data_IF_783852926996
#
_entry.id   IF_783852926996
#
_cell.length_a   1.000
_cell.length_b   1.000
_cell.length_c   1.000
_cell.angle_alpha   90.00
_cell.angle_beta   90.00
_cell.angle_gamma   90.00
#
_symmetry.space_group_name_H-M   'P 1'
#
loop_
_entity.id
_entity.type
_entity.pdbx_description
1 polymer ?
#
# COMPACT_ATOMS: atom_id res chain seq x y z
N UNK A 1 -18.11 14.27 -7.67
CA UNK A 1 -16.95 14.43 -8.09
C UNK A 1 -16.71 13.16 -8.66
N UNK A 2 -16.72 12.01 -8.16
CA UNK A 2 -15.76 10.97 -8.57
C UNK A 2 -16.73 10.25 -10.12
N UNK A 3 -18.03 10.29 -10.23
CA UNK A 3 -19.07 10.44 -11.17
C UNK A 3 -18.33 11.35 -12.82
N UNK A 4 -18.05 13.19 -11.97
CA UNK A 4 -17.06 13.78 -13.42
C UNK A 4 -16.24 13.03 -13.42
N UNK A 5 -15.14 12.97 -12.18
CA UNK A 5 -13.45 12.48 -12.92
C UNK A 5 -13.73 10.96 -13.56
N UNK A 6 -14.87 10.44 -13.81
CA UNK A 6 -15.09 8.81 -14.47
C UNK A 6 -15.39 9.57 -15.52
N UNK A 7 -15.64 10.86 -16.01
CA UNK A 7 -15.93 10.84 -17.48
C UNK A 7 -17.78 10.82 -17.58
N UNK A 8 -18.55 10.14 -16.46
CA UNK A 8 -20.01 10.28 -16.63
C UNK A 8 -20.79 11.21 -16.84
N UNK A 9 -20.42 12.23 -16.38
CA UNK A 9 -21.03 13.68 -16.25
C UNK A 9 -20.18 14.55 -16.41
N UNK A 10 -21.31 15.28 -16.88
CA UNK A 10 -20.23 17.10 -17.24
C UNK A 10 -19.98 17.59 -15.84
N UNK A 11 -19.35 18.29 -15.79
CA UNK A 11 -19.17 19.52 -14.51
C UNK A 11 -20.57 20.41 -14.05
N UNK A 12 -21.63 20.70 -15.20
CA UNK A 12 -22.99 21.32 -14.91
C UNK A 12 -23.48 20.30 -14.38
N UNK A 13 -23.78 19.01 -14.91
CA UNK A 13 -24.62 18.32 -14.14
C UNK A 13 -24.11 17.57 -13.10
N UNK A 14 -22.80 17.54 -12.76
CA UNK A 14 -22.13 17.29 -11.17
C UNK A 14 -23.09 18.32 -10.02
N UNK A 15 -22.31 19.35 -10.56
CA UNK A 15 -22.80 21.04 -9.70
C UNK A 15 -24.30 20.64 -9.54
N UNK A 16 -25.05 20.41 -10.53
CA UNK A 16 -26.80 21.21 -11.04
C UNK A 16 -27.03 19.79 -9.65
N UNK A 17 -26.45 18.51 -9.50
CA UNK A 17 -26.83 17.29 -8.43
C UNK A 17 -26.24 17.70 -7.20
N UNK A 18 -25.00 18.28 -6.76
CA UNK A 18 -24.98 18.61 -5.79
C UNK A 18 -25.30 19.87 -5.02
N UNK A 19 -25.99 20.86 -5.55
CA UNK A 19 -26.48 21.84 -5.20
C UNK A 19 -28.06 21.22 -4.87
N UNK A 20 -28.65 20.87 -5.59
CA UNK A 20 -30.23 20.61 -5.35
C UNK A 20 -29.81 19.31 -4.09
N UNK A 21 -29.33 18.33 -3.97
CA UNK A 21 -29.14 17.43 -2.93
C UNK A 21 -28.94 17.86 -1.92
N UNK A 22 -27.78 18.87 -1.70
CA UNK A 22 -27.65 19.94 -0.82
C UNK A 22 -28.89 20.42 0.27
N UNK A 23 -29.76 21.36 -0.79
CA UNK A 23 -30.63 21.62 -0.23
C UNK A 23 -31.67 21.21 -0.23
N UNK A 24 -31.89 20.18 -0.88
CA UNK A 24 -33.02 19.31 -0.60
C UNK A 24 -32.70 18.66 1.27
N UNK A 25 -31.65 18.08 1.26
CA UNK A 25 -31.43 17.65 2.60
C UNK A 25 -31.20 18.72 3.71
N UNK A 26 -30.99 19.29 3.37
CA UNK A 26 -30.51 20.32 4.48
C UNK A 26 -32.16 20.66 5.13
N UNK A 27 -33.83 20.24 4.28
CA UNK A 27 -34.32 20.62 4.65
C UNK A 27 -35.16 19.30 5.80
N UNK A 28 -34.70 18.73 6.13
CA UNK A 28 -34.57 17.12 6.85
C UNK A 28 -33.98 17.43 8.25
N UNK A 29 -33.08 18.70 8.14
CA UNK A 29 -32.26 19.07 9.62
C UNK A 29 -33.01 19.06 10.73
N UNK A 30 -32.69 18.05 11.60
CA UNK A 30 -33.44 18.30 13.03
C UNK A 30 -34.49 17.27 12.91
N UNK A 31 -34.63 16.23 12.04
CA UNK A 31 -35.60 15.26 11.49
C UNK A 31 -34.96 13.47 12.75
N UNK A 32 -33.90 13.92 12.54
CA UNK A 32 -33.16 12.69 13.11
C UNK A 32 -31.83 12.87 12.82
N UNK A 33 -30.89 11.73 13.25
CA UNK A 33 -29.59 12.01 13.53
C UNK A 33 -28.77 10.35 12.87
N UNK A 34 -27.34 10.35 12.85
CA UNK A 34 -26.62 9.10 12.38
C UNK A 34 -25.56 8.77 13.70
N UNK A 35 -25.77 7.76 13.89
CA UNK A 35 -24.82 7.20 15.15
C UNK A 35 -23.88 6.06 14.28
N UNK A 36 -22.63 6.25 14.46
CA UNK A 36 -21.85 5.17 13.96
C UNK A 36 -20.85 4.11 14.91
N UNK A 37 -21.74 3.06 14.67
CA UNK A 37 -21.02 2.00 15.43
C UNK A 37 -20.26 0.84 15.32
N UNK A 38 -19.92 0.19 16.21
CA UNK A 38 -18.81 -0.72 16.26
C UNK A 38 -19.34 -2.28 15.81
N UNK A 39 -20.50 -2.46 14.85
CA UNK A 39 -21.06 -4.01 15.13
C UNK A 39 -20.56 -4.19 13.19
N UNK A 40 -20.78 -5.52 13.16
CA UNK A 40 -20.98 -6.21 11.65
C UNK A 40 -22.09 -6.13 11.57
N UNK A 41 -22.58 -6.10 10.03
CA UNK A 41 -24.37 -5.94 9.75
C UNK A 41 -25.16 -6.84 10.16
N UNK A 42 -25.27 -7.92 10.30
CA UNK A 42 -25.87 -9.17 11.13
C UNK A 42 -26.32 -8.87 12.35
N UNK A 43 -25.06 -8.05 13.08
CA UNK A 43 -25.64 -7.76 14.67
C UNK A 43 -26.36 -6.56 14.66
N UNK A 44 -26.25 -5.34 13.95
CA UNK A 44 -26.88 -4.43 14.07
C UNK A 44 -28.50 -4.66 13.04
N UNK A 45 -28.05 -5.52 12.34
CA UNK A 45 -29.43 -5.60 11.96
C UNK A 45 -31.07 -6.36 12.96
N UNK A 46 -29.94 -6.94 14.06
CA UNK A 46 -30.80 -8.00 15.03
C UNK A 46 -31.16 -6.60 15.93
N UNK A 47 -30.12 -5.91 16.38
CA UNK A 47 -30.08 -4.34 17.07
C UNK A 47 -31.17 -3.90 16.87
N UNK A 48 -31.64 -3.55 15.74
CA UNK A 48 -32.50 -2.01 14.79
C UNK A 48 -33.92 -2.99 14.80
N UNK A 49 -33.79 -4.25 15.19
CA UNK A 49 -35.11 -4.94 14.81
C UNK A 49 -36.47 -4.50 15.82
N UNK A 50 -36.05 -3.85 16.41
CA UNK A 50 -36.99 -3.54 18.09
C UNK A 50 -37.62 -1.82 17.22
N UNK A 51 -36.66 -1.18 16.88
CA UNK A 51 -36.80 -0.16 15.55
C UNK A 51 -37.34 0.02 14.61
N UNK A 52 -37.82 -0.64 14.21
CA UNK A 52 -38.28 -1.11 12.51
C UNK A 52 -39.10 0.57 12.45
N UNK A 53 -38.85 0.91 11.09
CA UNK A 53 -39.58 2.12 10.87
C UNK A 53 -38.86 3.75 11.53
N UNK A 54 -37.75 3.67 12.44
CA UNK A 54 -37.17 4.56 12.89
C UNK A 54 -35.96 4.52 13.08
N UNK A 55 -35.11 3.66 12.82
CA UNK A 55 -33.78 3.21 12.75
C UNK A 55 -33.65 2.19 11.46
N UNK A 56 -32.79 2.52 10.45
CA UNK A 56 -32.11 1.93 9.58
C UNK A 56 -30.22 1.86 9.51
N UNK A 57 -30.12 0.85 8.68
CA UNK A 57 -28.20 0.98 8.87
C UNK A 57 -28.53 1.54 7.51
N UNK A 58 -27.81 3.16 7.68
CA UNK A 58 -27.40 4.25 6.94
C UNK A 58 -26.28 3.74 6.02
N UNK A 59 -25.14 2.95 6.94
CA UNK A 59 -24.30 2.82 5.89
C UNK A 59 -23.53 1.34 6.25
N UNK A 60 -22.77 1.10 5.29
CA UNK A 60 -21.81 -0.29 5.82
C UNK A 60 -20.45 0.29 5.26
N UNK A 61 -19.64 0.64 6.36
CA UNK A 61 -18.66 0.78 6.20
C UNK A 61 -17.01 0.28 6.32
N UNK A 62 -17.10 -0.98 7.05
CA UNK A 62 -16.03 -2.04 7.06
C UNK A 62 -16.90 -3.49 7.49
N UNK A 63 -16.35 -4.47 7.60
CA UNK A 63 -16.90 -5.92 8.21
C UNK A 63 -17.28 -5.67 9.77
N UNK A 64 -16.47 -4.39 10.41
CA UNK A 64 -17.12 -4.09 11.83
C UNK A 64 -17.59 -3.13 12.12
N UNK A 65 -17.93 -2.44 11.22
CA UNK A 65 -18.71 -1.03 10.79
C UNK A 65 -19.67 -0.44 10.36
N UNK A 66 -21.04 -0.35 11.03
CA UNK A 66 -22.06 0.69 10.61
C UNK A 66 -22.30 1.74 10.59
N UNK A 67 -22.94 2.42 10.50
CA UNK A 67 -23.52 3.94 10.57
C UNK A 67 -25.41 3.53 10.49
N UNK A 68 -25.94 3.72 12.21
CA UNK A 68 -27.24 3.91 11.68
C UNK A 68 -27.78 5.51 11.52
N UNK A 69 -28.72 5.23 11.21
CA UNK A 69 -29.80 6.42 11.10
C UNK A 69 -31.42 6.60 10.84
N UNK A 70 -31.48 7.48 11.73
CA UNK A 70 -33.02 7.42 12.02
C UNK A 70 -33.53 8.70 13.17
N UNK A 71 -34.40 8.00 13.97
CA UNK A 71 -34.88 9.00 14.92
C UNK A 71 -34.14 8.93 16.27
N UNK A 72 -33.73 10.44 16.30
CA UNK A 72 -32.45 10.65 17.75
C UNK A 72 -32.66 9.91 19.08
N UNK A 73 -33.96 9.99 19.39
CA UNK A 73 -34.43 9.27 20.45
C UNK A 73 -34.26 8.02 20.61
N UNK A 74 -34.16 7.37 19.35
CA UNK A 74 -34.33 6.10 19.27
C UNK A 74 -32.78 5.47 19.12
N UNK A 75 -31.96 6.28 18.75
CA UNK A 75 -30.48 5.95 18.35
C UNK A 75 -29.85 6.47 19.82
N UNK A 76 -30.43 7.67 20.45
CA UNK A 76 -29.76 7.51 22.20
C UNK A 76 -30.13 6.19 22.87
N UNK A 77 -31.11 5.70 22.96
CA UNK A 77 -31.85 4.16 23.17
C UNK A 77 -30.61 3.21 22.73
N UNK A 78 -30.06 2.86 21.59
CA UNK A 78 -29.14 1.94 21.51
C UNK A 78 -27.86 2.60 21.14
N UNK A 79 -27.55 3.93 21.72
CA UNK A 79 -26.39 4.16 22.35
C UNK A 79 -25.71 3.52 23.49
N UNK A 80 -26.83 3.72 24.35
CA UNK A 80 -27.21 3.33 25.48
C UNK A 80 -26.94 2.08 25.53
N UNK A 81 -27.55 1.14 24.82
CA UNK A 81 -27.28 -0.18 24.70
C UNK A 81 -25.67 -0.95 24.23
N UNK A 82 -25.36 -0.18 23.33
CA UNK A 82 -24.06 -0.37 22.78
C UNK A 82 -22.93 0.24 24.27
N UNK A 83 -23.03 1.06 24.98
CA UNK A 83 -21.76 1.36 25.92
C UNK A 83 -22.17 0.27 26.64
N UNK A 84 -23.21 -0.45 27.24
CA UNK A 84 -23.68 -1.23 28.39
C UNK A 84 -22.37 -2.33 27.67
N UNK A 85 -22.39 -3.19 26.15
CA UNK A 85 -21.88 -4.07 25.67
C UNK A 85 -20.28 -3.59 25.79
N UNK A 86 -19.82 -2.19 26.29
CA UNK A 86 -18.50 -2.10 25.55
C UNK A 86 -17.98 -1.95 23.97
N UNK A 87 -19.38 -1.44 23.26
CA UNK A 87 -19.11 -1.42 21.74
C UNK A 87 -19.10 -0.33 21.23
N UNK A 88 -17.61 0.20 20.57
CA UNK A 88 -18.35 1.42 20.25
C UNK A 88 -18.90 2.02 19.35
N UNK A 89 -19.71 3.13 19.99
CA UNK A 89 -20.58 4.15 19.59
C UNK A 89 -20.47 5.33 19.34
N UNK A 90 -20.84 6.39 18.22
CA UNK A 90 -20.48 7.93 18.15
C UNK A 90 -21.42 7.97 17.25
N UNK A 91 -22.04 9.26 17.67
CA UNK A 91 -23.08 10.11 16.96
C UNK A 91 -21.81 11.03 16.01
N UNK A 92 -22.26 10.87 15.09
CA UNK A 92 -22.06 11.74 13.50
C UNK A 92 -22.67 13.30 13.74
N UNK A 93 -21.34 14.15 13.26
CA UNK A 93 -21.72 15.18 13.39
C UNK A 93 -22.82 15.80 12.26
N UNK A 94 -23.82 16.97 13.32
CA UNK A 94 -24.65 17.14 12.22
C UNK A 94 -26.00 16.46 12.50
N UNK A 95 -27.19 16.91 12.39
CA UNK A 95 -28.53 16.92 12.88
C UNK A 95 -29.71 16.19 11.32
N UNK A 96 -28.82 15.60 10.16
CA UNK A 96 -29.65 15.18 9.43
C UNK A 96 -29.43 13.71 9.23
N UNK A 97 -30.70 12.82 9.10
CA UNK A 97 -30.31 11.47 8.69
C UNK A 97 -30.51 11.02 7.96
N UNK A 98 -29.26 11.09 7.03
CA UNK A 98 -28.93 10.27 5.84
C UNK A 98 -29.10 9.11 5.69
N UNK A 99 -29.60 8.82 4.49
CA UNK A 99 -29.61 7.37 4.22
C UNK A 99 -31.06 6.37 4.59
N UNK A 100 -32.35 7.46 5.13
CA UNK A 100 -33.35 7.24 6.19
C UNK A 100 -34.68 6.83 5.30
N UNK A 101 -35.41 6.66 6.01
CA UNK A 101 -36.94 6.65 5.35
C UNK A 101 -37.34 8.89 5.45
N UNK A 102 -36.74 9.22 6.55
CA UNK A 102 -36.99 10.81 6.41
C UNK A 102 -36.50 11.49 4.63
N UNK A 103 -35.20 10.86 3.84
CA UNK A 103 -35.08 11.20 2.33
C UNK A 103 -36.13 11.24 1.49
N UNK A 104 -37.30 10.11 1.87
CA UNK A 104 -38.48 9.56 0.94
C UNK A 104 -38.95 10.74 0.57
N UNK A 105 -39.68 11.79 1.53
CA UNK A 105 -40.26 12.99 0.86
C UNK A 105 -39.74 13.60 -0.44
N UNK A 106 -38.32 13.67 -0.53
CA UNK A 106 -37.52 14.57 -1.33
C UNK A 106 -37.69 13.80 -2.41
N UNK A 107 -37.79 12.61 -2.68
CA UNK A 107 -38.01 11.66 -4.15
C UNK A 107 -38.34 12.70 -5.04
N UNK A 108 -39.67 13.23 -5.44
CA UNK A 108 -40.36 14.09 -6.52
C UNK A 108 -39.64 15.32 -6.68
N UNK A 109 -39.32 16.13 -5.81
CA UNK A 109 -38.52 17.26 -6.12
C UNK A 109 -36.92 17.24 -6.62
N UNK A 110 -36.29 16.10 -5.82
CA UNK A 110 -34.73 15.90 -6.11
C UNK A 110 -34.69 15.39 -7.59
N UNK A 111 -35.61 14.32 -7.94
CA UNK A 111 -35.60 14.04 -9.61
C UNK A 111 -36.47 15.13 -10.46
N UNK A 112 -36.83 15.82 -10.68
CA UNK A 112 -37.38 16.98 -11.11
C UNK A 112 -36.44 17.95 -11.19
N UNK A 113 -35.39 18.45 -10.06
CA UNK A 113 -34.67 19.20 -10.61
C UNK A 113 -33.51 19.10 -11.63
N UNK A 114 -32.89 17.72 -11.08
CA UNK A 114 -32.37 17.12 -11.75
C UNK A 114 -32.34 16.22 -13.65
N UNK A 115 -33.57 16.48 -14.07
CA UNK A 115 -33.98 15.78 -14.72
C UNK A 115 -33.72 16.01 -15.96
N UNK A 116 -32.52 17.12 -16.31
CA UNK A 116 -31.65 17.28 -17.37
C UNK A 116 -30.57 16.93 -17.53
N UNK A 117 -29.63 16.10 -16.45
CA UNK A 117 -28.72 15.57 -16.63
C UNK A 117 -29.16 14.20 -17.44
N UNK A 118 -27.41 14.26 -18.49
CA UNK A 118 -27.34 12.91 -19.34
C UNK A 118 -26.16 12.48 -18.94
N UNK A 119 -26.20 11.72 -18.00
CA UNK A 119 -25.18 10.58 -17.99
C UNK A 119 -24.23 9.80 -19.25
N UNK A 120 -23.22 9.83 -19.37
CA UNK A 120 -21.99 8.97 -20.43
C UNK A 120 -21.43 7.53 -19.68
N UNK A 121 -21.45 6.79 -20.66
CA UNK A 121 -20.14 5.93 -20.30
C UNK A 121 -18.99 6.29 -19.74
N UNK A 122 -18.58 5.68 -18.40
CA UNK A 122 -17.36 5.91 -17.79
C UNK A 122 -15.91 5.66 -18.88
N UNK A 123 -15.31 6.42 -18.79
CA UNK A 123 -13.78 6.49 -19.04
C UNK A 123 -12.89 5.57 -18.62
N UNK A 124 -13.00 5.40 -17.04
CA UNK A 124 -12.42 5.39 -15.69
C UNK A 124 -13.28 4.41 -15.21
N UNK A 125 -13.31 3.49 -14.41
CA UNK A 125 -13.82 2.56 -14.04
C UNK A 125 -14.05 2.84 -12.82
N UNK A 126 -15.52 3.00 -12.41
CA UNK A 126 -16.93 3.73 -11.35
C UNK A 126 -17.45 2.44 -10.62
N UNK A 127 -16.49 2.36 -9.29
CA UNK A 127 -17.68 1.55 -8.44
C UNK A 127 -18.19 2.05 -7.55
N UNK A 128 -19.75 1.75 -7.61
CA UNK A 128 -21.11 2.65 -6.94
C UNK A 128 -20.87 1.88 -5.64
N UNK A 129 -20.95 2.96 -4.59
CA UNK A 129 -21.74 2.74 -3.11
C UNK A 129 -23.35 2.99 -3.04
N UNK A 130 -23.75 2.68 -4.10
CA UNK A 130 -25.36 2.52 -3.78
C UNK A 130 -25.49 0.71 -4.20
N UNK A 131 -25.32 0.86 -5.11
CA UNK A 131 -25.07 -0.94 -5.47
C UNK A 131 -23.65 -2.03 -4.61
N UNK A 132 -22.76 -1.62 -4.37
CA UNK A 132 -21.64 -1.66 -4.35
C UNK A 132 -20.95 -2.85 -5.44
N UNK A 133 -21.31 -2.22 -6.66
CA UNK A 133 -20.31 -2.96 -7.79
C UNK A 133 -20.01 -1.73 -8.98
N UNK A 134 -19.11 -2.15 -10.01
CA UNK A 134 -18.83 -1.08 -10.87
C UNK A 134 -20.27 -1.26 -11.93
N UNK A 135 -19.92 -0.08 -12.47
CA UNK A 135 -21.08 0.80 -12.95
C UNK A 135 -20.61 0.86 -14.12
N UNK A 136 -21.52 1.34 -15.14
CA UNK A 136 -21.11 1.80 -16.79
C UNK A 136 -21.12 3.15 -16.89
N UNK A 137 -21.73 4.43 -15.79
CA UNK A 137 -22.21 5.55 -15.76
C UNK A 137 -23.02 5.84 -16.58
N UNK A 138 -23.82 5.23 -17.34
CA UNK A 138 -25.30 5.31 -17.58
C UNK A 138 -26.10 5.10 -17.01
N UNK A 139 -26.11 4.44 -16.06
CA UNK A 139 -27.47 4.22 -14.39
C UNK A 139 -27.39 5.36 -13.87
N UNK A 140 -26.12 6.68 -13.64
CA UNK A 140 -26.22 7.64 -12.93
C UNK A 140 -27.38 8.66 -13.21
N UNK A 141 -28.49 7.84 -13.55
CA UNK A 141 -29.88 8.79 -14.03
C UNK A 141 -30.48 9.77 -12.67
N UNK A 142 -31.85 10.63 -12.54
CA UNK A 142 -31.95 11.71 -11.42
C UNK A 142 -32.73 10.11 -10.41
N UNK A 143 -33.18 8.60 -10.50
CA UNK A 143 -33.37 7.69 -10.11
C UNK A 143 -32.10 7.23 -9.15
N UNK A 144 -31.32 7.15 -10.22
CA UNK A 144 -30.19 6.74 -9.03
C UNK A 144 -29.23 7.65 -7.96
N UNK A 145 -29.61 9.15 -8.27
CA UNK A 145 -29.36 9.91 -7.74
C UNK A 145 -30.25 10.32 -6.35
N UNK A 146 -31.18 10.02 -6.40
CA UNK A 146 -32.65 9.80 -4.92
C UNK A 146 -32.09 8.45 -4.64
N UNK A 147 -32.06 7.39 -5.01
CA UNK A 147 -31.31 6.21 -4.72
C UNK A 147 -29.82 6.35 -3.26
N UNK A 148 -28.78 6.96 -4.02
CA UNK A 148 -27.64 7.93 -3.55
C UNK A 148 -27.85 8.39 -2.18
N UNK A 149 -29.21 9.04 -1.98
CA UNK A 149 -29.04 10.12 -1.15
C UNK A 149 -30.53 8.97 -0.12
N UNK A 150 -31.34 7.94 -0.27
CA UNK A 150 -32.01 7.37 -0.01
C UNK A 150 -31.31 5.59 0.86
N UNK A 151 -31.41 5.17 -0.47
CA UNK A 151 -30.18 3.63 0.33
C UNK A 151 -29.08 3.61 1.24
N UNK A 152 -29.11 2.44 1.91
CA UNK A 152 -28.30 2.46 2.98
C UNK A 152 -26.45 2.44 1.92
N UNK A 153 -25.39 3.00 2.42
CA UNK A 153 -24.31 3.16 1.53
C UNK A 153 -23.41 1.43 1.39
N UNK A 154 -23.20 1.06 0.26
CA UNK A 154 -22.53 -0.09 0.42
C UNK A 154 -21.16 0.25 0.27
N UNK A 155 -20.79 0.80 1.06
CA UNK A 155 -19.08 1.15 1.07
C UNK A 155 -17.92 -0.18 1.16
N UNK A 156 -17.93 -0.94 1.80
CA UNK A 156 -17.56 -2.08 2.29
C UNK A 156 -17.27 -2.98 1.18
N UNK A 157 -18.95 -3.30 0.69
CA UNK A 157 -18.95 -4.19 -0.70
C UNK A 157 -18.33 -3.86 -1.47
N UNK A 158 -18.06 -2.27 -2.02
CA UNK A 158 -17.60 -1.88 -3.33
C UNK A 158 -15.99 -2.46 -2.91
N UNK A 159 -15.79 -1.67 -1.78
CA UNK A 159 -14.45 -2.16 -1.53
C UNK A 159 -13.72 -3.27 -1.90
N UNK A 160 -14.67 -4.43 -1.26
CA UNK A 160 -14.05 -5.77 -1.64
C UNK A 160 -14.35 -6.18 -2.85
N UNK A 161 -14.60 -5.29 -3.92
CA UNK A 161 -15.38 -5.96 -5.04
C UNK A 161 -13.70 -5.43 -5.72
N UNK A 162 -13.39 -4.26 -5.25
CA UNK A 162 -11.95 -3.41 -5.62
C UNK A 162 -11.28 -4.59 -5.28
N UNK A 163 -10.92 -4.62 -3.83
CA UNK A 163 -9.78 -5.71 -3.80
C UNK A 163 -9.93 -7.31 -4.51
N UNK A 164 -11.11 -7.73 -4.77
CA UNK A 164 -11.04 -8.85 -5.58
C UNK A 164 -11.01 -8.67 -7.33
N UNK A 165 -10.84 -7.42 -7.62
CA UNK A 165 -10.39 -7.22 -9.13
C UNK A 165 -8.86 -6.85 -8.42
N UNK A 166 -8.27 -6.82 -8.05
CA UNK A 166 -6.46 -6.78 -7.96
C UNK A 166 -6.26 -5.33 -7.29
N UNK A 167 -7.27 -4.09 -6.91
CA UNK A 167 -6.75 -3.25 -6.31
C UNK A 167 -6.28 -3.08 -4.76
N UNK A 168 -5.36 -3.05 -4.68
CA UNK A 168 -4.49 -3.33 -3.60
C UNK A 168 -3.98 -1.31 -3.33
N UNK A 169 -4.10 -1.14 -3.72
CA UNK A 169 -3.68 0.37 -3.00
C UNK A 169 -4.61 1.50 -3.02
N UNK A 170 -5.36 2.23 -2.41
CA UNK A 170 -6.31 3.37 -2.35
C UNK A 170 -5.62 4.62 -2.18
N UNK A 171 -5.77 5.33 -2.68
CA UNK A 171 -5.74 6.91 -2.37
C UNK A 171 -6.89 7.69 -2.14
N UNK A 172 -6.72 8.20 -0.44
CA UNK A 172 -8.42 9.35 -0.48
C UNK A 172 -8.20 10.50 -1.06
N UNK A 173 -9.01 10.84 -1.97
CA UNK A 173 -8.90 12.35 -1.97
C UNK A 173 -10.03 13.04 -1.63
N UNK A 174 -9.28 13.54 -0.20
CA UNK A 174 -10.55 14.21 0.97
C UNK A 174 -9.76 15.59 1.92
N UNK A 175 -10.31 16.37 2.50
CA UNK A 175 -9.67 17.04 3.29
C UNK A 175 -9.13 16.63 4.37
N UNK A 176 -9.69 15.36 4.87
CA UNK A 176 -9.12 14.80 5.77
C UNK A 176 -9.18 13.11 5.70
N UNK A 177 -8.47 12.50 5.80
CA UNK A 177 -8.36 10.86 5.55
C UNK A 177 -9.75 10.02 6.41
N UNK A 178 -10.88 9.91 5.92
CA UNK A 178 -12.33 9.20 7.02
C UNK A 178 -12.72 8.34 6.74
N UNK A 179 -12.00 7.48 5.41
CA UNK A 179 -12.52 6.20 4.95
C UNK A 179 -11.10 5.22 4.76
N UNK A 180 -10.11 5.93 5.41
CA UNK A 180 -9.03 5.03 5.42
C UNK A 180 -9.02 3.87 6.83
N UNK A 181 -9.41 3.98 7.77
CA UNK A 181 -9.59 3.39 8.96
C UNK A 181 -10.65 1.43 8.44
N UNK A 182 -11.49 2.28 7.90
CA UNK A 182 -13.18 1.42 7.01
C UNK A 182 -11.89 0.70 5.95
N UNK A 183 -11.21 1.19 4.95
CA UNK A 183 -10.16 0.30 3.98
C UNK A 183 -9.63 -0.69 4.29
N UNK A 184 -9.04 0.11 5.25
CA UNK A 184 -7.89 -0.93 6.14
C UNK A 184 -7.99 -2.35 7.24
N UNK A 185 -9.58 -1.84 7.39
CA UNK A 185 -10.14 -2.77 8.26
C UNK A 185 -10.66 -4.00 7.33
N UNK A 186 -11.22 -3.62 5.96
CA UNK A 186 -11.91 -4.67 4.77
C UNK A 186 -10.50 -4.96 4.28
N UNK A 187 -8.97 -4.82 3.79
CA UNK A 187 -8.36 -5.65 3.74
C UNK A 187 -7.36 -6.76 4.89
N UNK A 188 -7.37 -5.88 6.13
CA UNK A 188 -6.87 -7.13 7.12
C UNK A 188 -7.87 -8.11 6.80
N UNK A 189 -9.16 -8.10 7.20
CA UNK A 189 -10.64 -9.05 7.04
C UNK A 189 -10.61 -10.13 5.99
N UNK A 190 -9.63 -9.45 4.74
CA UNK A 190 -9.47 -10.54 3.20
C UNK A 190 -8.18 -11.12 3.23
N UNK A 191 -7.48 -10.55 4.33
CA UNK A 191 -6.20 -11.29 4.71
C UNK A 191 -4.89 -10.76 3.44
N UNK A 192 -5.00 -9.49 2.96
CA UNK A 192 -4.33 -8.41 1.84
C UNK A 192 -4.02 -7.30 3.04
N UNK A 193 -2.70 -8.09 4.09
CA UNK A 193 -2.04 -7.11 4.90
C UNK A 193 -0.93 -6.31 3.97
N UNK A 194 -0.22 -6.34 2.32
CA UNK A 194 0.24 -5.90 1.52
C UNK A 194 -0.68 -4.51 1.60
N UNK A 195 -1.87 -4.52 1.18
CA UNK A 195 -2.38 -3.20 0.80
C UNK A 195 -2.24 -2.12 1.38
N UNK A 196 -2.44 -0.99 0.99
CA UNK A 196 -1.85 0.51 0.75
C UNK A 196 -2.97 1.77 0.72
N UNK A 197 -2.93 1.87 2.42
CA UNK A 197 -4.30 3.34 2.31
C UNK A 197 -3.65 5.00 2.60
N UNK A 198 -3.45 5.43 1.06
CA UNK A 198 -2.94 6.81 1.16
C UNK A 198 -3.80 8.10 1.21
N UNK A 199 -3.56 9.05 2.14
CA UNK A 199 -4.11 10.08 2.05
C UNK A 199 -3.78 10.93 1.03
N UNK A 200 -4.55 11.91 0.37
CA UNK A 200 -3.87 13.27 -0.33
C UNK A 200 -3.77 14.36 0.64
N UNK A 201 -4.51 14.75 1.62
CA UNK A 201 -4.31 15.90 2.67
C UNK A 201 -4.71 15.41 3.93
N UNK A 202 -4.43 15.66 4.73
CA UNK A 202 -4.98 15.67 6.13
C UNK A 202 -5.17 17.54 6.99
N UNK A 203 -5.95 17.66 7.95
CA UNK A 203 -6.16 19.19 8.79
C UNK A 203 -4.97 18.79 9.75
N UNK A 204 -4.45 20.01 10.07
CA UNK A 204 -3.26 20.89 10.48
C UNK A 204 -2.09 19.59 10.46
N UNK A 205 -1.57 18.99 9.50
CA UNK A 205 -0.54 18.70 8.88
C UNK A 205 -0.20 19.61 7.28
N UNK A 206 1.29 20.39 7.39
CA UNK A 206 1.79 20.49 5.83
C UNK A 206 0.49 20.08 5.07
N UNK A 207 0.18 20.16 4.12
CA UNK A 207 -0.17 19.36 2.69
C UNK A 207 0.88 19.28 1.71
N UNK A 208 1.38 19.72 1.76
CA UNK A 208 2.90 19.58 0.76
C UNK A 208 3.54 18.52 1.01
N UNK A 209 4.16 18.37 2.17
CA UNK A 209 4.83 17.40 3.11
C UNK A 209 3.61 15.92 2.55
N UNK A 210 2.43 16.01 3.11
CA UNK A 210 1.86 14.89 3.11
C UNK A 210 1.03 14.20 1.68
N UNK A 211 0.94 15.18 0.52
CA UNK A 211 1.33 14.55 -0.89
C UNK A 211 2.83 14.43 -1.26
N UNK A 212 3.29 14.58 -0.79
CA UNK A 212 4.72 14.51 -1.04
C UNK A 212 5.26 12.61 -0.19
N UNK A 213 4.76 12.75 0.98
CA UNK A 213 5.09 11.38 1.36
C UNK A 213 4.17 10.08 0.73
N UNK A 214 3.08 10.74 0.30
CA UNK A 214 1.95 9.41 -0.58
C UNK A 214 2.50 9.25 -1.84
N UNK A 215 3.36 10.25 -2.56
CA UNK A 215 4.15 10.19 -3.74
C UNK A 215 4.70 9.10 -3.53
N UNK A 216 6.17 9.68 -2.87
CA UNK A 216 7.01 8.99 -2.19
C UNK A 216 6.71 7.51 -1.99
N UNK A 217 5.87 7.04 -1.07
CA UNK A 217 5.14 5.44 -0.70
C UNK A 217 4.64 4.91 -1.91
N UNK A 218 3.67 5.76 -2.87
CA UNK A 218 3.65 5.19 -4.28
C UNK A 218 4.50 4.51 -4.97
N UNK A 219 5.96 5.50 -5.20
CA UNK A 219 7.05 4.97 -5.63
C UNK A 219 7.88 4.11 -5.16
N UNK A 220 7.87 3.65 -3.60
CA UNK A 220 8.41 2.82 -3.16
C UNK A 220 7.62 1.31 -3.45
N UNK A 221 6.38 1.52 -3.76
CA UNK A 221 5.83 -0.04 -3.90
C UNK A 221 5.73 -0.33 -5.41
N UNK A 222 6.57 0.51 -6.10
CA UNK A 222 6.90 0.09 -7.73
C UNK A 222 5.66 1.18 -8.58
N UNK A 223 4.96 2.00 -8.13
CA UNK A 223 4.25 2.62 -9.30
C UNK A 223 5.29 4.14 -10.02
N UNK A 224 4.86 4.09 -11.38
CA UNK A 224 6.08 5.16 -12.00
C UNK A 224 5.52 6.22 -11.55
N UNK A 225 6.61 7.19 -10.87
CA UNK A 225 6.40 8.49 -10.72
C UNK A 225 7.15 9.42 -11.75
N UNK A 226 6.29 9.62 -12.07
CA UNK A 226 7.12 11.24 -13.03
C UNK A 226 7.55 12.32 -12.32
N UNK A 227 8.98 12.34 -11.94
CA UNK A 227 10.15 13.18 -10.87
C UNK A 227 9.90 14.43 -11.77
N UNK A 228 10.03 13.90 -12.75
CA UNK A 228 10.59 15.82 -14.01
C UNK A 228 9.07 16.87 -13.34
N UNK A 229 7.99 16.00 -13.40
CA UNK A 229 6.90 17.29 -13.17
C UNK A 229 6.78 18.11 -11.81
N UNK A 230 7.39 17.01 -11.05
CA UNK A 230 7.72 18.20 -9.75
C UNK A 230 9.21 18.34 -9.50
N UNK A 231 9.99 17.93 -10.26
CA UNK A 231 11.52 18.69 -9.45
C UNK A 231 11.57 19.22 -11.62
N UNK A 232 11.24 20.20 -12.18
CA UNK A 232 11.21 20.79 -13.49
C UNK A 232 12.08 21.53 -13.83
N UNK A 233 13.51 21.82 -12.55
CA UNK A 233 14.39 22.35 -12.99
C UNK A 233 15.74 21.44 -12.74
N UNK A 234 16.89 21.13 -13.78
CA UNK A 234 18.57 20.43 -13.30
C UNK A 234 18.83 21.43 -12.08
N UNK A 235 18.74 20.34 -10.80
CA UNK A 235 19.25 20.84 -9.37
C UNK A 235 20.88 20.41 -9.62
N UNK A 236 21.61 20.68 -8.57
CA UNK A 236 22.58 20.28 -8.72
C UNK A 236 23.29 18.89 -8.26
N UNK A 237 24.13 18.00 -8.73
CA UNK A 237 24.24 16.58 -7.93
C UNK A 237 24.49 16.68 -6.51
N UNK A 238 24.05 15.75 -6.06
CA UNK A 238 24.26 15.88 -4.78
C UNK A 238 24.40 14.27 -4.51
N UNK A 239 25.80 14.37 -3.21
CA UNK A 239 26.41 12.70 -3.52
C UNK A 239 25.48 12.31 -2.49
N UNK A 240 24.99 11.63 -2.71
CA UNK A 240 24.22 10.43 -1.21
C UNK A 240 25.20 9.58 -0.59
N UNK A 241 24.63 9.09 0.72
CA UNK A 241 25.01 7.89 0.94
C UNK A 241 24.97 6.86 0.13
N UNK A 242 26.17 5.77 0.50
CA UNK A 242 26.17 4.62 -0.48
C UNK A 242 25.25 3.38 0.47
N UNK A 243 24.74 2.71 -0.67
CA UNK A 243 23.87 1.28 0.56
C UNK A 243 24.89 0.90 1.53
N UNK A 244 24.19 0.82 2.48
CA UNK A 244 24.59 0.62 3.69
C UNK A 244 24.94 -1.66 3.39
N UNK A 245 24.99 -1.82 2.95
CA UNK A 245 25.29 -3.29 2.64
C UNK A 245 25.51 -4.63 3.96
N UNK A 246 24.60 -5.17 3.91
CA UNK A 246 24.46 -6.16 5.29
C UNK A 246 25.67 -6.94 5.22
N UNK A 247 26.84 -6.89 5.38
CA UNK A 247 27.78 -8.20 5.33
C UNK A 247 27.72 -9.07 6.34
N UNK A 248 27.77 -10.45 5.91
CA UNK A 248 27.66 -11.54 6.12
C UNK A 248 29.09 -12.33 6.06
N UNK A 249 29.99 -12.99 6.73
CA UNK A 249 30.81 -13.77 5.91
C UNK A 249 30.20 -15.11 5.08
N UNK A 250 29.83 -15.03 4.36
CA UNK A 250 29.78 -16.26 3.33
C UNK A 250 30.72 -17.20 2.77
N UNK A 251 32.17 -16.59 3.78
CA UNK A 251 33.31 -17.62 3.28
C UNK A 251 33.19 -19.09 4.11
N UNK A 252 33.26 -20.28 2.77
CA UNK A 252 33.03 -21.66 3.16
C UNK A 252 34.36 -22.53 3.10
N UNK A 253 35.23 -22.82 4.23
CA UNK A 253 36.62 -22.89 3.89
C UNK A 253 36.23 -24.76 3.95
N UNK A 254 37.14 -25.08 3.27
CA UNK A 254 37.49 -26.45 3.38
C UNK A 254 38.23 -27.15 4.73
N UNK A 255 37.74 -28.32 5.29
CA UNK A 255 38.99 -28.32 6.40
C UNK A 255 40.42 -28.65 6.08
N UNK A 256 40.38 -28.98 4.64
CA UNK A 256 41.96 -28.87 3.82
C UNK A 256 42.38 -28.20 3.79
N UNK A 257 41.71 -26.98 3.51
CA UNK A 257 42.45 -25.78 3.31
C UNK A 257 42.49 -24.78 4.59
N UNK A 258 41.23 -24.53 5.38
CA UNK A 258 42.02 -24.24 6.90
C UNK A 258 43.20 -24.89 7.46
N UNK A 259 43.38 -26.28 7.41
CA UNK A 259 44.77 -26.67 7.61
C UNK A 259 45.82 -26.25 6.96
N UNK A 260 45.31 -26.19 6.24
CA UNK A 260 46.43 -25.58 4.93
C UNK A 260 46.94 -23.72 5.98
N UNK A 261 45.70 -23.44 5.43
CA UNK A 261 45.83 -22.06 5.71
C UNK A 261 46.81 -21.60 7.54
N UNK A 262 46.09 -22.80 8.37
CA UNK A 262 46.43 -22.88 10.03
C UNK A 262 47.99 -23.20 10.27
N UNK A 263 48.69 -23.40 8.74
CA UNK A 263 49.97 -24.66 8.77
C UNK A 263 50.05 -25.89 9.22
N UNK A 264 49.08 -26.66 9.44
CA UNK A 264 48.97 -27.96 9.66
C UNK A 264 48.99 -28.80 8.88
N UNK A 265 49.15 -28.54 7.59
CA UNK A 265 49.38 -29.41 6.38
C UNK A 265 50.15 -30.81 6.90
N UNK A 266 50.20 -31.83 6.75
CA UNK A 266 51.24 -32.85 6.62
C UNK A 266 51.57 -32.60 5.63
N UNK A 267 52.99 -32.54 5.66
CA UNK A 267 53.92 -33.11 4.19
C UNK A 267 53.38 -34.22 3.43
N UNK A 268 52.58 -33.92 2.72
CA UNK A 268 52.78 -35.01 1.26
C UNK A 268 54.16 -34.94 0.71
N UNK A 269 55.08 -35.09 1.28
CA UNK A 269 56.17 -35.13 0.36
C UNK A 269 56.09 -35.84 -1.27
N UNK A 270 55.33 -34.89 -2.18
CA UNK A 270 55.43 -35.71 -3.28
C UNK A 270 56.42 -35.76 -4.13
N UNK A 271 57.08 -36.75 -4.45
CA UNK A 271 58.56 -37.37 -5.02
C UNK A 271 58.65 -37.10 -6.33
N UNK A 272 57.99 -35.57 -6.52
CA UNK A 272 58.12 -35.18 -7.97
C UNK A 272 58.87 -34.41 -8.18
N UNK A 273 59.96 -34.45 -9.15
CA UNK A 273 60.92 -33.76 -9.26
C UNK A 273 60.42 -32.05 -9.37
N UNK A 274 60.85 -31.60 -9.02
CA UNK A 274 60.54 -29.67 -9.02
C UNK A 274 61.31 -29.37 -10.40
N UNK A 275 60.38 -28.84 -11.61
CA UNK A 275 60.70 -28.61 -12.31
C UNK A 275 61.14 -27.14 -13.06
N UNK A 276 60.86 -25.93 -12.13
CA UNK A 276 61.49 -25.02 -11.83
C UNK A 276 60.76 -24.12 -10.74
N UNK A 277 61.56 -23.43 -9.82
CA UNK A 277 61.35 -22.91 -8.38
C UNK A 277 60.31 -21.86 -8.37
N UNK A 278 59.40 -21.51 -9.12
CA UNK A 278 58.30 -20.71 -8.55
C UNK A 278 57.06 -21.79 -9.17
N UNK A 279 57.35 -23.15 -10.27
CA UNK A 279 56.12 -23.81 -10.55
C UNK A 279 55.93 -24.74 -9.89
N UNK A 280 57.24 -25.38 -9.09
CA UNK A 280 57.31 -26.36 -8.53
C UNK A 280 57.57 -28.25 -9.02
N UNK A 281 57.02 -29.11 -8.63
CA UNK A 281 56.16 -30.32 -9.25
C UNK A 281 55.21 -30.19 -10.15
N UNK A 282 55.48 -30.66 -11.53
CA UNK A 282 54.50 -31.13 -12.70
C UNK A 282 53.65 -31.75 -12.46
N UNK A 283 52.58 -32.09 -12.19
CA UNK A 283 51.26 -33.30 -12.25
C UNK A 283 51.18 -33.84 -13.47
N UNK A 284 50.99 -34.97 -13.36
CA UNK A 284 50.74 -36.18 -14.78
C UNK A 284 49.53 -36.58 -14.62
N UNK A 285 48.56 -35.43 -15.49
CA UNK A 285 47.18 -34.91 -15.99
C UNK A 285 47.23 -34.52 -17.31
N UNK A 286 45.62 -34.54 -17.72
CA UNK A 286 46.03 -34.61 -18.96
C UNK A 286 45.93 -33.00 -19.73
N UNK A 287 45.65 -31.80 -18.64
CA UNK A 287 46.07 -30.52 -18.79
C UNK A 287 47.67 -30.67 -18.07
N UNK A 288 48.48 -29.48 -18.57
CA UNK A 288 49.70 -28.81 -17.48
C UNK A 288 49.11 -28.26 -16.62
N UNK A 289 49.72 -28.69 -15.27
CA UNK A 289 49.16 -27.95 -14.05
C UNK A 289 50.64 -28.27 -12.91
N UNK A 290 50.75 -27.45 -12.42
CA UNK A 290 52.01 -27.94 -11.54
C UNK A 290 51.59 -27.62 -9.92
N UNK A 291 52.49 -27.32 -9.34
CA UNK A 291 52.42 -27.07 -7.40
C UNK A 291 53.37 -26.93 -6.77
N UNK A 292 53.14 -25.53 -6.25
CA UNK A 292 54.37 -25.32 -5.63
C UNK A 292 53.98 -24.38 -4.12
N UNK A 293 54.55 -25.11 -3.13
CA UNK A 293 54.07 -24.33 -1.78
C UNK A 293 55.29 -23.70 -1.18
N UNK A 294 54.95 -22.49 -1.60
CA UNK A 294 55.68 -20.64 -0.99
C UNK A 294 55.55 -20.63 0.05
N UNK A 295 56.44 -20.64 0.69
CA UNK A 295 56.87 -20.22 1.86
C UNK A 295 58.40 -19.37 1.98
N UNK A 296 58.06 -18.55 3.32
CA UNK A 296 58.85 -17.49 3.30
C UNK A 296 60.13 -18.49 3.92
N UNK A 297 60.48 -19.81 4.44
CA UNK A 297 61.47 -20.85 4.28
C UNK A 297 62.18 -21.14 2.87
N UNK A 298 61.26 -21.78 2.31
CA UNK A 298 61.94 -21.97 0.80
C UNK A 298 62.01 -20.62 -0.10
N UNK A 299 61.53 -19.64 -0.34
CA UNK A 299 61.27 -18.65 -1.12
C UNK A 299 61.78 -17.31 -0.09
N UNK A 300 62.71 -17.10 0.87
CA UNK A 300 62.95 -16.14 1.51
C UNK A 300 63.29 -14.86 0.61
N UNK A 301 63.91 -14.46 -0.39
CA UNK A 301 63.19 -13.05 -1.40
C UNK A 301 62.02 -12.98 -1.27
N UNK A 302 61.31 -13.81 -1.20
CA UNK A 302 59.92 -12.97 -1.32
C UNK A 302 59.50 -11.73 0.23
N UNK A 303 60.05 -12.60 1.15
CA UNK A 303 60.17 -11.43 2.53
C UNK A 303 60.38 -9.89 2.76
N UNK A 304 61.10 -9.57 1.58
CA UNK A 304 61.57 -8.09 1.16
C UNK A 304 60.21 -7.70 0.16
N UNK A 305 59.12 -8.34 -0.31
CA UNK A 305 58.26 -7.86 -1.40
C UNK A 305 57.20 -7.38 -0.15
N UNK A 306 56.78 -6.44 0.79
CA UNK A 306 56.15 -6.12 1.42
C UNK A 306 54.94 -5.07 1.51
N UNK A 307 53.53 -5.37 1.24
CA UNK A 307 52.89 -4.16 1.18
C UNK A 307 51.93 -4.09 2.04
N UNK A 308 51.79 -2.56 2.77
CA UNK A 308 50.65 -2.68 4.08
C UNK A 308 51.11 -3.58 5.44
N UNK A 309 52.05 -4.24 5.87
CA UNK A 309 52.87 -5.23 6.65
C UNK A 309 52.68 -6.37 6.43
N UNK A 310 52.42 -6.81 5.54
CA UNK A 310 52.11 -8.29 4.96
C UNK A 310 53.36 -8.40 3.37
N UNK A 311 53.95 -9.68 3.61
CA UNK A 311 54.64 -10.11 2.77
C UNK A 311 53.88 -10.26 1.42
N UNK A 312 53.61 -9.70 0.06
CA UNK A 312 52.78 -10.43 -0.99
C UNK A 312 53.60 -11.09 -1.82
N UNK A 313 53.41 -11.97 -2.70
CA UNK A 313 53.81 -12.21 -3.83
C UNK A 313 54.01 -11.17 -4.64
N UNK A 314 55.22 -11.28 -5.67
CA UNK A 314 55.12 -10.42 -6.44
C UNK A 314 54.48 -10.64 -7.55
N UNK A 315 53.66 -9.52 -8.23
CA UNK A 315 53.53 -9.69 -9.76
C UNK A 315 54.58 -10.29 -10.78
N UNK A 316 55.47 -9.95 -10.54
CA UNK A 316 56.94 -10.25 -11.58
C UNK A 316 56.74 -11.69 -11.39
N UNK A 317 56.41 -12.47 -10.21
CA UNK A 317 56.45 -14.15 -10.01
C UNK A 317 55.48 -14.47 -10.78
N UNK A 318 54.39 -14.23 -10.99
CA UNK A 318 52.99 -14.63 -11.92
C UNK A 318 53.73 -14.69 -13.29
N UNK A 319 54.35 -13.26 -13.84
CA UNK A 319 54.88 -13.41 -15.17
C UNK A 319 55.70 -14.23 -15.75
N UNK A 320 57.07 -14.49 -14.69
CA UNK A 320 57.53 -15.52 -14.44
C UNK A 320 57.07 -17.01 -14.39
N UNK A 321 56.25 -17.32 -13.61
CA UNK A 321 55.05 -18.77 -13.71
C UNK A 321 54.59 -18.75 -14.96
N UNK A 322 54.48 -17.52 -15.80
CA UNK A 322 53.40 -18.01 -16.97
C UNK A 322 54.39 -18.33 -17.87
N UNK A 323 55.37 -17.74 -17.78
CA UNK A 323 56.50 -17.57 -19.01
C UNK A 323 57.31 -19.31 -19.15
N UNK A 324 57.20 -20.11 -17.85
CA UNK A 324 58.07 -21.27 -17.55
C UNK A 324 57.27 -22.27 -17.43
N UNK A 325 55.92 -21.76 -17.70
CA UNK A 325 54.80 -22.68 -17.99
C UNK A 325 54.65 -23.60 -19.45
#
# INVERSE_FOLDING_TARGET
MAAHIAGALSLEDAICIIYHRSRLQHETEGEGRMLAAGLPVMEAELLIEEYKNRVCIGAINSPGSVTLAGDEDALIEIEKVLELKDVFSRFVRGKVPYHSQKMDRLKSELIKSIQGITPKTTTTPLVSTVTGHLISGLELTPAYWFKNIRETVQFEPAIRELIKSGFLTFLELSPHPVLASSITETLIHLDKIQGKVLPSIRRKEPEQMLMLGSIAELYTIGYPVDWSRLYPQHRAFIQLPTYPWQRKSYWVESEESREHRLGHSSRRTSMAREVHPLLGSRFNIAHPAWEKIMDLDSCGYIKDHNVGGSVVFPGAGYVEMTLAS
#
